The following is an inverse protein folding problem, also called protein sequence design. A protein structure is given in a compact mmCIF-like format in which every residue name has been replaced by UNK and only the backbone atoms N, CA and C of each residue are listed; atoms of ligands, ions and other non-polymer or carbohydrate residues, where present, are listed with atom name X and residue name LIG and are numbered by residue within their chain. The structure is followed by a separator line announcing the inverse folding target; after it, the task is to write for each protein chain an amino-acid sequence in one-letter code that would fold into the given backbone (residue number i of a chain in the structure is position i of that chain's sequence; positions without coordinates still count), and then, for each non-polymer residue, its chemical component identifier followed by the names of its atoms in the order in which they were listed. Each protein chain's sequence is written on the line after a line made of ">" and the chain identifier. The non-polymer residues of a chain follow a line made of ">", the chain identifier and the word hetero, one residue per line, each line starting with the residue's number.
data_IF_111096110240
#
_entry.id   IF_111096110240
#
_cell.length_a   1.000
_cell.length_b   1.000
_cell.length_c   1.000
_cell.angle_alpha   90.00
_cell.angle_beta   90.00
_cell.angle_gamma   90.00
#
_symmetry.space_group_name_H-M   'P 1'
#
loop_
_entity.id
_entity.type
_entity.pdbx_description
1 polymer ?
#
# COMPACT_ATOMS: atom_id res chain seq x y z
N UNK A 1 11.44 23.10 20.71
CA UNK A 1 10.99 23.99 19.93
C UNK A 1 9.98 22.93 19.37
N UNK A 2 9.02 23.01 19.49
CA UNK A 2 7.54 21.65 18.62
C UNK A 2 7.01 22.12 17.77
N UNK A 3 7.63 21.25 16.88
CA UNK A 3 6.59 21.31 15.27
C UNK A 3 5.84 20.56 15.52
N UNK A 4 4.55 20.56 15.84
CA UNK A 4 3.44 19.75 15.74
C UNK A 4 3.65 19.87 13.98
N UNK A 5 3.45 18.51 13.53
CA UNK A 5 3.29 18.16 12.05
C UNK A 5 1.68 18.02 12.24
N UNK A 6 1.36 19.63 11.93
CA UNK A 6 -0.36 19.92 11.66
C UNK A 6 -0.11 18.58 10.36
N UNK A 7 -0.84 17.61 10.48
CA UNK A 7 -1.81 16.67 9.41
C UNK A 7 -2.70 17.88 8.89
N UNK A 8 -1.81 19.24 8.54
CA UNK A 8 -2.88 19.77 7.36
C UNK A 8 -3.12 19.00 5.92
N UNK A 9 -4.10 19.32 5.56
CA UNK A 9 -5.12 18.58 4.44
C UNK A 9 -3.87 19.10 3.23
N UNK A 10 -3.15 18.21 2.69
CA UNK A 10 -2.03 18.66 1.89
C UNK A 10 -2.95 18.39 0.72
N UNK A 11 -3.60 19.71 0.29
CA UNK A 11 -4.32 19.67 -1.21
C UNK A 11 -3.18 18.96 -2.36
N UNK A 12 -3.04 17.27 -1.67
CA UNK A 12 -3.14 16.61 -2.58
C UNK A 12 -4.16 16.95 -3.64
N UNK A 13 -3.59 17.30 -5.06
CA UNK A 13 -4.69 17.22 -6.08
C UNK A 13 -4.90 16.53 -6.69
N UNK A 14 -6.42 16.21 -6.90
CA UNK A 14 -6.46 14.63 -7.30
C UNK A 14 -5.87 14.08 -8.56
N UNK A 15 -5.87 13.20 -8.89
CA UNK A 15 -5.11 12.13 -9.94
C UNK A 15 -6.65 12.53 -10.64
N UNK A 16 -5.84 13.03 -11.75
CA UNK A 16 -7.16 13.00 -12.78
C UNK A 16 -7.55 11.81 -13.40
N UNK A 17 -8.88 11.34 -13.13
CA UNK A 17 -9.68 10.20 -13.21
C UNK A 17 -9.26 9.77 -14.58
N UNK A 18 -8.62 9.23 -15.07
CA UNK A 18 -8.36 9.02 -16.62
C UNK A 18 -9.23 7.82 -17.21
N UNK A 19 -9.03 6.77 -15.83
CA UNK A 19 -9.79 5.51 -16.21
C UNK A 19 -10.37 4.43 -15.78
N UNK A 20 -11.92 5.37 -14.44
CA UNK A 20 -12.42 4.38 -13.86
C UNK A 20 -13.56 4.28 -14.83
N UNK A 21 -13.53 2.16 -14.69
CA UNK A 21 -14.66 1.47 -15.35
C UNK A 21 -15.45 0.61 -14.90
N UNK A 22 -16.86 0.79 -15.03
CA UNK A 22 -17.73 0.54 -14.49
C UNK A 22 -18.24 0.87 -12.76
N UNK A 23 -17.56 1.89 -12.71
CA UNK A 23 -17.68 2.65 -11.37
C UNK A 23 -19.15 3.51 -11.45
N UNK A 24 -19.88 3.48 -10.22
CA UNK A 24 -20.67 4.70 -10.21
C UNK A 24 -19.77 5.88 -9.61
N UNK A 25 -20.90 7.03 -9.75
CA UNK A 25 -19.99 8.33 -9.42
C UNK A 25 -19.62 7.80 -7.52
N UNK A 26 -20.35 7.59 -6.74
CA UNK A 26 -20.37 7.13 -5.45
C UNK A 26 -19.35 6.35 -5.19
N UNK A 27 -18.69 5.04 -6.36
CA UNK A 27 -17.56 4.19 -5.94
C UNK A 27 -16.48 5.24 -6.23
N UNK A 28 -16.43 5.93 -7.60
CA UNK A 28 -15.22 6.98 -8.12
C UNK A 28 -14.84 8.04 -7.10
N UNK A 29 -15.58 8.52 -6.48
CA UNK A 29 -15.43 9.34 -5.21
C UNK A 29 -15.11 8.94 -3.98
N UNK A 30 -15.49 7.67 -3.68
CA UNK A 30 -14.30 6.77 -2.38
C UNK A 30 -12.79 6.06 -3.14
N UNK A 31 -13.17 5.69 -4.12
CA UNK A 31 -12.08 5.73 -5.23
C UNK A 31 -10.71 6.62 -5.35
N UNK A 32 -11.17 7.73 -5.43
CA UNK A 32 -10.18 9.39 -5.66
C UNK A 32 -9.99 9.71 -4.25
N UNK A 33 -10.55 8.93 -2.87
CA UNK A 33 -9.80 9.93 -1.88
C UNK A 33 -9.23 8.48 -1.49
N UNK A 34 -9.51 7.24 -1.54
CA UNK A 34 -8.65 5.72 -1.63
C UNK A 34 -6.50 5.91 -2.08
N UNK A 35 -7.27 6.89 -3.57
CA UNK A 35 -5.85 7.00 -4.08
C UNK A 35 -5.14 7.99 -3.82
N UNK A 36 -5.55 8.85 -3.15
CA UNK A 36 -5.26 10.06 -2.42
C UNK A 36 -4.54 9.20 -1.39
N UNK A 37 -5.23 9.02 -0.52
CA UNK A 37 -4.24 8.24 1.32
C UNK A 37 -3.39 7.81 0.92
N UNK A 38 -3.73 6.41 -0.36
CA UNK A 38 -2.42 5.82 -0.79
C UNK A 38 -1.19 6.36 -0.88
N UNK A 39 -1.06 7.52 -1.46
CA UNK A 39 -0.28 8.32 -1.99
C UNK A 39 0.31 9.33 -0.85
N UNK A 40 -0.76 9.69 -0.08
CA UNK A 40 -0.20 10.22 1.28
C UNK A 40 0.80 9.58 2.08
N UNK A 41 0.13 7.98 2.51
CA UNK A 41 0.93 6.91 2.97
C UNK A 41 2.52 7.06 2.40
N UNK A 42 2.43 6.72 1.43
CA UNK A 42 3.50 6.39 0.25
C UNK A 42 4.42 7.59 0.80
N UNK A 43 3.40 8.74 0.31
CA UNK A 43 4.45 9.95 0.60
C UNK A 43 5.16 10.47 2.31
N UNK A 44 4.58 10.15 3.01
CA UNK A 44 4.96 10.63 4.27
C UNK A 44 6.18 9.37 4.28
N UNK A 45 5.86 7.91 4.32
CA UNK A 45 6.90 7.58 4.15
C UNK A 45 8.05 7.28 3.38
N UNK A 46 8.41 7.42 2.15
CA UNK A 46 9.73 8.09 1.58
C UNK A 46 10.18 9.45 1.98
N UNK A 47 9.72 10.35 2.12
CA UNK A 47 10.13 11.80 2.93
C UNK A 47 11.34 11.15 4.12
N UNK A 48 10.29 10.77 4.91
CA UNK A 48 10.57 10.79 6.18
C UNK A 48 10.79 9.10 7.36
N UNK A 49 10.47 8.04 6.94
CA UNK A 49 10.57 6.72 7.36
C UNK A 49 11.65 6.73 8.02
N UNK A 50 11.95 6.49 9.65
CA UNK A 50 12.83 5.92 10.59
C UNK A 50 12.76 4.57 10.15
N UNK A 51 14.27 4.18 9.24
CA UNK A 51 14.40 2.83 9.18
C UNK A 51 14.59 1.99 10.84
N UNK A 52 15.01 2.52 11.91
CA UNK A 52 14.81 2.21 12.95
C UNK A 52 13.51 1.82 13.93
N UNK A 53 12.72 2.43 13.68
CA UNK A 53 11.18 2.39 13.79
C UNK A 53 10.78 1.18 13.82
N UNK A 54 9.80 0.91 14.51
CA UNK A 54 9.12 -0.89 14.52
C UNK A 54 7.97 -0.38 13.56
N UNK A 55 7.33 0.53 12.50
CA UNK A 55 6.54 0.67 11.40
C UNK A 55 7.68 0.51 9.96
N UNK A 56 9.24 0.54 10.19
CA UNK A 56 10.29 -0.15 9.32
C UNK A 56 10.20 -2.08 10.09
N UNK A 57 10.88 -1.96 10.35
CA UNK A 57 11.50 -3.31 11.51
C UNK A 57 10.93 -4.18 11.80
N UNK A 58 8.96 -3.54 11.71
CA UNK A 58 8.34 -4.68 11.75
C UNK A 58 8.03 -5.21 10.16
N UNK A 59 8.57 -4.80 9.10
CA UNK A 59 8.04 -5.51 7.62
C UNK A 59 9.09 -4.71 7.20
N UNK A 60 10.22 -4.65 7.16
CA UNK A 60 11.75 -4.63 6.15
C UNK A 60 13.20 -4.28 6.67
N UNK A 61 13.41 -5.03 6.27
CA UNK A 61 15.12 -5.27 6.81
C UNK A 61 15.87 -4.09 6.26
N UNK A 62 16.97 -3.55 6.94
CA UNK A 62 17.85 -1.99 6.55
C UNK A 62 18.19 -2.13 5.54
N UNK A 63 19.20 -3.13 4.88
CA UNK A 63 19.01 -3.39 3.06
C UNK A 63 17.65 -3.40 2.62
N UNK A 64 16.86 -3.19 2.69
CA UNK A 64 14.99 -3.19 1.80
C UNK A 64 14.79 -1.69 1.69
N UNK A 65 15.51 -0.95 2.46
CA UNK A 65 14.94 0.28 2.27
C UNK A 65 15.12 1.30 1.26
N UNK A 66 16.12 1.03 0.04
CA UNK A 66 15.75 1.19 -1.83
C UNK A 66 14.91 1.64 -2.40
N UNK A 67 14.66 0.08 -2.10
CA UNK A 67 13.66 -0.97 -2.87
C UNK A 67 12.04 -0.40 -2.30
N UNK A 68 11.73 -0.40 -0.83
CA UNK A 68 10.75 0.18 -0.48
C UNK A 68 10.15 1.69 -1.01
N UNK A 69 11.76 2.52 -0.75
CA UNK A 69 11.21 3.87 -0.74
C UNK A 69 10.98 4.17 -2.46
N UNK A 70 11.17 3.66 -3.10
CA UNK A 70 11.46 3.55 -4.43
C UNK A 70 10.06 3.33 -5.02
N UNK A 71 9.53 2.06 -4.32
CA UNK A 71 8.06 1.48 -4.67
C UNK A 71 7.31 2.94 -4.28
N UNK A 72 7.82 3.57 -3.06
CA UNK A 72 6.41 4.60 -2.21
C UNK A 72 6.56 5.75 -3.18
N UNK A 73 7.81 5.81 -3.25
CA UNK A 73 8.04 7.23 -4.47
C UNK A 73 7.50 7.42 -5.62
N UNK A 74 7.01 6.12 -6.26
CA UNK A 74 6.23 5.88 -7.87
C UNK A 74 4.50 5.83 -7.31
N UNK A 75 4.80 5.48 -6.18
CA UNK A 75 3.05 5.59 -5.50
C UNK A 75 2.64 6.94 -5.46
N UNK A 76 3.50 7.55 -4.70
CA UNK A 76 3.10 9.03 -4.30
C UNK A 76 3.20 10.08 -5.76
N UNK A 77 4.20 9.53 -6.54
CA UNK A 77 4.46 10.43 -7.86
C UNK A 77 2.87 10.10 -8.97
N UNK A 78 2.18 9.08 -8.70
CA UNK A 78 1.22 8.94 -9.45
C UNK A 78 -0.09 9.75 -9.45
N UNK A 79 -0.11 10.18 -8.11
CA UNK A 79 -1.19 10.96 -7.62
C UNK A 79 -0.81 12.46 -8.27
N UNK A 80 0.27 13.08 -8.95
CA UNK A 80 0.49 14.26 -9.59
C UNK A 80 -0.49 13.97 -11.43
N UNK A 81 -1.82 14.93 -11.33
CA UNK A 81 -1.99 14.29 -12.62
C UNK A 81 -1.98 14.67 -14.00
N UNK A 82 -0.71 15.82 -13.88
CA UNK A 82 0.17 16.27 -14.60
C UNK A 82 0.93 15.32 -15.58
N UNK A 83 2.12 14.57 -14.69
CA UNK A 83 3.42 13.90 -15.27
C UNK A 83 3.74 12.70 -14.11
N UNK A 84 2.61 11.92 -14.41
CA UNK A 84 1.85 10.83 -13.52
C UNK A 84 3.15 9.81 -14.05
N UNK A 85 3.93 8.79 -13.82
CA UNK A 85 4.89 8.47 -14.28
C UNK A 85 4.72 6.95 -14.80
N UNK A 86 3.69 6.58 -14.84
CA UNK A 86 2.62 5.46 -15.22
C UNK A 86 1.30 5.35 -15.31
N UNK A 87 0.41 4.87 -15.84
CA UNK A 87 -1.20 4.64 -16.24
C UNK A 87 -1.68 3.38 -15.86
N UNK A 88 -2.88 3.13 -15.17
CA UNK A 88 -3.50 2.23 -15.43
C UNK A 88 -4.92 2.36 -15.03
N UNK A 89 -5.73 1.51 -15.10
CA UNK A 89 -7.25 1.79 -15.08
C UNK A 89 -7.89 0.54 -13.78
N UNK A 90 -8.58 1.46 -13.04
CA UNK A 90 -9.47 1.05 -12.34
C UNK A 90 -10.99 0.53 -12.56
N UNK A 91 -11.00 -0.66 -12.19
CA UNK A 91 -12.33 -1.42 -12.87
C UNK A 91 -13.16 -1.71 -11.10
N UNK A 92 -14.94 -1.00 -11.42
CA UNK A 92 -15.55 -1.68 -10.18
C UNK A 92 -15.82 -3.33 -10.93
N UNK A 93 -15.19 -4.42 -10.24
CA UNK A 93 -15.95 -5.58 -10.74
C UNK A 93 -17.39 -5.94 -10.03
N UNK A 94 -18.00 -6.45 -10.72
CA UNK A 94 -19.45 -7.06 -10.52
C UNK A 94 -19.40 -8.54 -9.84
N UNK A 95 -18.04 -9.33 -10.22
CA UNK A 95 -18.07 -10.36 -9.41
C UNK A 95 -16.67 -10.64 -9.33
N UNK A 96 -15.96 -11.30 -8.19
CA UNK A 96 -14.35 -11.45 -7.65
C UNK A 96 -14.77 -12.46 -6.80
N UNK A 97 -13.27 -13.41 -6.35
CA UNK A 97 -13.29 -14.38 -5.75
C UNK A 97 -13.53 -13.69 -4.34
N UNK A 98 -14.07 -14.85 -3.42
CA UNK A 98 -15.14 -14.72 -2.19
C UNK A 98 -14.45 -13.86 -1.72
N UNK A 99 -14.29 -12.92 -0.96
CA UNK A 99 -13.71 -12.41 0.28
C UNK A 99 -12.76 -11.38 -0.32
N UNK A 100 -11.94 -10.92 -1.54
CA UNK A 100 -11.31 -9.97 -1.27
C UNK A 100 -11.70 -9.04 -1.74
N UNK A 101 -10.76 -8.17 -1.52
CA UNK A 101 -11.27 -6.31 -1.60
C UNK A 101 -11.19 -6.13 -3.01
N UNK A 102 -9.86 -5.92 -3.44
CA UNK A 102 -9.05 -5.77 -4.78
C UNK A 102 -8.67 -7.22 -5.56
N UNK A 103 -8.34 -6.74 -6.56
CA UNK A 103 -6.94 -7.80 -7.01
C UNK A 103 -6.62 -6.75 -8.21
N UNK A 104 -4.87 -7.12 -8.72
CA UNK A 104 -4.45 -6.38 -9.30
C UNK A 104 -3.69 -7.03 -10.91
N UNK A 105 -3.58 -6.86 -11.80
CA UNK A 105 -3.20 -7.41 -12.90
C UNK A 105 -1.68 -6.85 -13.19
N UNK A 106 -0.72 -7.96 -12.55
CA UNK A 106 0.69 -7.64 -12.78
C UNK A 106 1.37 -7.84 -13.90
N UNK A 107 0.11 -8.33 -14.85
CA UNK A 107 1.50 -8.71 -16.37
C UNK A 107 1.80 -7.51 -16.59
N UNK A 108 2.86 -7.29 -17.30
CA UNK A 108 3.72 -5.81 -18.15
C UNK A 108 2.81 -5.84 -18.88
N UNK A 109 2.26 -4.11 -19.30
CA UNK A 109 1.56 -3.72 -20.52
C UNK A 109 2.20 -3.63 -21.42
N UNK A 110 1.47 -4.30 -22.37
CA UNK A 110 1.54 -4.93 -23.97
C UNK A 110 0.58 -3.69 -24.70
N UNK A 111 1.40 -2.89 -25.53
CA UNK A 111 0.78 -2.01 -26.28
C UNK A 111 0.04 -0.97 -25.73
N UNK A 112 -0.99 -0.23 -25.85
CA UNK A 112 -2.02 0.81 -25.69
C UNK A 112 -2.79 0.50 -24.17
N UNK A 113 -3.09 -0.18 -23.88
CA UNK A 113 -4.18 -0.63 -23.50
C UNK A 113 -3.62 -0.92 -21.78
N UNK A 114 -3.89 0.19 -20.68
CA UNK A 114 -3.85 0.00 -19.31
C UNK A 114 -3.71 -1.41 -18.72
N UNK A 115 -3.36 -1.76 -17.84
CA UNK A 115 -2.87 -2.35 -16.80
C UNK A 115 -4.25 -2.23 -16.30
N UNK A 116 -5.16 -3.17 -15.33
CA UNK A 116 -6.29 -2.65 -14.23
C UNK A 116 -5.96 -3.52 -13.17
N UNK A 117 -6.41 -2.37 -12.34
CA UNK A 117 -6.52 -3.15 -10.79
C UNK A 117 -8.25 -3.16 -10.53
N UNK A 118 -8.72 -3.90 -10.24
CA UNK A 118 -9.90 -4.41 -10.07
C UNK A 118 -10.67 -4.63 -8.31
N UNK A 119 -11.14 -3.65 -8.38
CA UNK A 119 -11.66 -3.37 -6.85
C UNK A 119 -13.50 -4.04 -6.80
N UNK A 120 -13.30 -4.89 -6.12
CA UNK A 120 -14.35 -5.59 -5.68
C UNK A 120 -15.56 -5.06 -4.48
N UNK A 121 -16.88 -5.61 -4.99
CA UNK A 121 -18.01 -5.01 -3.90
C UNK A 121 -17.78 -5.18 -3.16
N UNK A 122 -16.59 -6.17 -2.40
CA UNK A 122 -16.58 -6.53 -0.96
C UNK A 122 -15.70 -4.73 -0.28
N UNK A 123 -15.22 -4.20 -0.82
CA UNK A 123 -14.40 -2.97 -0.47
C UNK A 123 -15.09 -1.68 -0.05
N UNK A 124 -16.27 -1.99 -0.58
CA UNK A 124 -17.15 -0.77 -0.52
C UNK A 124 -17.70 -1.13 0.54
N UNK A 125 -17.94 -2.32 1.67
CA UNK A 125 -18.84 -2.83 2.78
C UNK A 125 -17.90 -3.06 3.68
N UNK A 126 -16.65 -3.72 3.58
CA UNK A 126 -15.85 -4.21 4.16
C UNK A 126 -15.08 -3.22 5.75
N UNK A 127 -14.73 -3.77 6.79
CA UNK A 127 -14.48 -3.20 7.48
C UNK A 127 -13.24 -2.31 7.58
N UNK A 128 -12.27 -3.03 7.01
CA UNK A 128 -10.88 -2.76 6.79
C UNK A 128 -10.85 -1.49 5.98
N UNK A 129 -12.19 -1.46 4.77
CA UNK A 129 -11.54 -0.39 3.70
C UNK A 129 -13.05 0.77 4.14
N UNK A 130 -13.65 0.38 5.45
CA UNK A 130 -14.37 1.67 5.78
C UNK A 130 -14.10 3.27 5.74
N UNK A 131 -12.64 3.35 6.56
CA UNK A 131 -12.71 4.45 6.55
C UNK A 131 -11.53 4.80 5.87
N UNK A 132 -10.96 6.38 5.55
CA UNK A 132 -10.53 7.08 5.29
C UNK A 132 -9.45 7.76 6.04
N UNK A 133 -8.63 8.34 5.63
CA UNK A 133 -7.37 8.84 6.55
C UNK A 133 -8.00 10.17 7.44
N UNK A 134 -8.88 10.63 7.02
CA UNK A 134 -9.91 11.79 7.44
C UNK A 134 -10.88 11.43 7.84
N UNK A 135 -11.27 10.34 7.82
CA UNK A 135 -13.11 9.53 8.76
C UNK A 135 -12.70 9.96 9.97
N UNK A 136 -11.73 10.19 10.76
CA UNK A 136 -11.56 10.49 12.46
C UNK A 136 -10.84 11.32 12.67
N UNK A 137 -10.70 12.11 13.77
CA UNK A 137 -9.71 13.26 14.40
C UNK A 137 -8.43 12.67 14.67
N UNK A 138 -7.34 12.88 14.93
CA UNK A 138 -6.22 12.87 15.40
C UNK A 138 -5.77 12.95 16.35
N UNK A 139 -6.87 12.84 17.67
CA UNK A 139 -7.36 12.72 18.91
C UNK A 139 -7.33 11.41 19.56
N UNK A 140 -7.41 11.49 21.24
CA UNK A 140 -7.10 10.58 22.02
C UNK A 140 -8.91 9.96 21.46
N UNK A 141 -9.93 11.00 21.28
CA UNK A 141 -11.33 10.26 20.92
C UNK A 141 -11.43 9.55 19.29
N UNK A 142 -10.40 9.56 18.48
CA UNK A 142 -10.04 9.20 16.84
C UNK A 142 -9.48 8.39 16.79
N UNK A 143 -8.62 8.74 16.37
CA UNK A 143 -7.30 7.56 15.67
C UNK A 143 -6.16 7.32 16.69
N UNK A 144 -6.03 8.32 17.52
CA UNK A 144 -5.35 8.69 18.37
C UNK A 144 -5.58 7.56 19.81
N UNK A 145 -6.68 6.99 19.91
CA UNK A 145 -6.62 6.66 20.86
C UNK A 145 -6.13 4.86 21.66
N UNK A 146 -5.74 5.17 22.71
CA UNK A 146 -5.71 4.34 23.27
C UNK A 146 -5.95 2.33 23.28
N UNK A 147 -4.72 1.76 23.17
CA UNK A 147 -4.73 -0.17 23.00
C UNK A 147 -5.56 -0.13 21.45
N UNK A 148 -5.10 0.79 20.33
CA UNK A 148 -5.54 0.42 19.24
C UNK A 148 -4.49 -0.61 18.75
N UNK A 149 -5.10 -1.47 17.77
CA UNK A 149 -4.50 -2.28 17.06
C UNK A 149 -3.84 -2.07 15.31
N UNK A 150 -3.44 -3.02 14.95
CA UNK A 150 -3.09 -2.35 13.16
C UNK A 150 -4.40 -2.51 12.48
N UNK A 151 -4.91 -3.33 12.84
CA UNK A 151 -6.63 -3.37 12.41
C UNK A 151 -7.45 -2.09 12.44
N UNK A 152 -7.23 -1.75 13.44
CA UNK A 152 -7.85 -0.46 13.96
C UNK A 152 -7.65 0.53 12.81
N UNK A 153 -6.63 0.38 12.23
CA UNK A 153 -5.90 1.61 11.41
C UNK A 153 -5.68 1.49 9.93
N UNK A 154 -6.35 0.32 9.61
CA UNK A 154 -6.65 -0.25 8.40
C UNK A 154 -7.77 0.93 7.66
N UNK A 155 -7.42 1.56 6.05
CA UNK A 155 -8.12 2.26 5.25
C UNK A 155 -8.30 1.55 4.18
N UNK A 156 -9.25 2.38 3.33
CA UNK A 156 -9.45 2.12 1.67
C UNK A 156 -7.62 2.58 1.48
N UNK A 157 -7.30 3.89 1.86
CA UNK A 157 -6.14 4.11 1.16
C UNK A 157 -4.49 2.64 1.50
N UNK A 158 -4.80 2.14 2.64
CA UNK A 158 -4.10 1.29 2.81
C UNK A 158 -4.08 0.11 1.56
N UNK A 159 -5.67 -0.69 1.94
CA UNK A 159 -4.96 -1.62 0.37
C UNK A 159 -5.23 -1.25 -1.00
N UNK A 160 -5.34 0.26 -0.93
CA UNK A 160 -5.18 1.11 -2.69
C UNK A 160 -3.65 1.39 -2.66
N UNK A 161 -2.64 1.39 -2.01
CA UNK A 161 -1.54 1.51 -1.87
C UNK A 161 -1.00 -0.26 -2.26
N UNK A 162 -1.48 -1.14 -1.45
CA UNK A 162 -1.36 -2.63 -1.26
C UNK A 162 -1.19 -2.86 -2.85
N UNK A 163 -2.52 -2.75 -2.99
CA UNK A 163 -2.61 -2.89 -4.86
C UNK A 163 -1.56 -2.54 -5.68
N UNK A 164 -1.47 -1.20 -5.73
CA UNK A 164 -1.09 -0.41 -6.75
C UNK A 164 0.63 -0.96 -6.65
N UNK A 165 1.33 -1.40 -5.80
CA UNK A 165 2.67 -2.33 -5.58
C UNK A 165 2.55 -3.64 -6.32
N UNK A 166 1.36 -3.83 -7.12
CA UNK A 166 1.13 -5.07 -7.93
C UNK A 166 1.65 -5.12 -8.93
N UNK A 167 1.48 -3.34 -9.28
CA UNK A 167 1.24 -3.43 -10.91
C UNK A 167 2.87 -3.40 -11.21
N UNK A 168 3.13 -4.13 -12.54
CA UNK A 168 4.15 -3.98 -13.19
C UNK A 168 5.05 -3.20 -13.51
N UNK A 169 4.78 -1.56 -14.05
CA UNK A 169 4.96 -0.44 -14.15
C UNK A 169 5.40 0.32 -12.70
N UNK A 170 4.77 0.38 -12.07
CA UNK A 170 5.11 1.05 -10.53
C UNK A 170 6.66 -0.46 -9.88
N UNK A 171 6.71 -0.89 -9.92
CA UNK A 171 7.77 -2.30 -9.36
C UNK A 171 9.21 -1.85 -10.61
N UNK A 172 8.73 -1.83 -11.70
CA UNK A 172 9.53 -1.45 -12.77
C UNK A 172 10.42 0.01 -12.63
N UNK A 173 9.50 0.65 -12.58
CA UNK A 173 9.91 2.15 -12.39
C UNK A 173 10.87 2.27 -11.24
N UNK A 174 10.17 1.84 -10.41
CA UNK A 174 11.17 1.60 -8.92
C UNK A 174 12.44 1.21 -8.84
N UNK A 175 12.80 0.68 -9.85
CA UNK A 175 14.32 -0.58 -9.76
C UNK A 175 13.61 -1.86 -9.01
N UNK A 176 12.80 -2.98 -8.78
CA UNK A 176 12.56 -4.03 -8.56
C UNK A 176 12.80 -5.16 -9.79
N UNK A 177 13.47 -6.19 -9.04
CA UNK A 177 13.78 -7.10 -10.04
C UNK A 177 12.70 -8.08 -10.54
N UNK A 178 12.77 -8.40 -11.62
CA UNK A 178 11.80 -8.50 -12.84
C UNK A 178 11.55 -10.44 -11.94
N UNK A 179 10.70 -10.84 -12.07
CA UNK A 179 10.30 -12.52 -11.19
C UNK A 179 9.47 -13.26 -12.46
N UNK A 180 9.36 -14.57 -12.29
CA UNK A 180 8.95 -15.12 -13.32
C UNK A 180 7.96 -15.76 -12.87
N UNK A 181 6.29 -15.40 -13.48
CA UNK A 181 5.59 -16.65 -13.21
C UNK A 181 4.79 -17.77 -13.82
N UNK A 182 6.19 -18.20 -14.84
CA UNK A 182 6.16 -18.99 -15.72
C UNK A 182 5.37 -18.76 -16.94
N UNK A 183 4.26 -17.94 -17.24
CA UNK A 183 3.61 -17.66 -18.64
C UNK A 183 3.13 -15.61 -18.40
N UNK A 184 4.00 -15.15 -17.80
CA UNK A 184 4.96 -13.86 -17.80
C UNK A 184 5.75 -13.82 -16.69
N UNK A 185 6.25 -12.69 -17.00
CA UNK A 185 7.56 -12.33 -16.01
C UNK A 185 6.92 -10.47 -15.69
N UNK A 186 6.89 -10.31 -13.90
CA UNK A 186 6.10 -9.24 -13.68
C UNK A 186 7.77 -8.04 -12.78
N UNK A 187 7.61 -6.89 -12.43
CA UNK A 187 8.24 -6.24 -11.39
C UNK A 187 7.72 -5.96 -10.29
N UNK A 188 6.42 -6.54 -10.09
CA UNK A 188 5.17 -6.19 -9.35
C UNK A 188 5.66 -6.65 -8.03
N UNK A 189 4.89 -6.84 -7.09
CA UNK A 189 5.20 -7.35 -5.42
C UNK A 189 4.10 -8.06 -5.65
N UNK A 190 4.39 -9.23 -4.65
CA UNK A 190 3.59 -10.70 -4.52
C UNK A 190 2.91 -10.25 -3.40
N UNK A 191 1.68 -11.43 -3.17
CA UNK A 191 1.19 -11.26 -1.82
C UNK A 191 1.60 -12.77 -0.84
N UNK A 192 1.45 -12.90 -0.07
CA UNK A 192 1.67 -14.21 0.63
C UNK A 192 0.38 -15.23 1.00
N UNK A 193 1.16 -16.35 0.21
CA UNK A 193 0.21 -18.05 0.62
C UNK A 193 -0.07 -18.09 1.71
N UNK A 194 -0.68 -17.73 2.79
CA UNK A 194 -0.41 -17.42 4.43
C UNK A 194 -1.95 -18.05 4.49
N UNK A 195 -1.89 -18.68 6.19
CA UNK A 195 -3.31 -18.76 6.74
C UNK A 195 -3.26 -18.15 8.02
N UNK A 196 -2.28 -17.15 8.06
CA UNK A 196 -2.04 -16.10 9.07
C UNK A 196 -3.27 -14.88 8.70
N UNK A 197 -3.43 -13.78 9.12
CA UNK A 197 -3.84 -12.60 8.65
C UNK A 197 -2.55 -11.98 8.24
N UNK A 198 -3.24 -11.61 7.13
CA UNK A 198 -2.16 -10.61 6.06
C UNK A 198 -0.86 -10.09 6.55
N UNK A 199 -1.26 -8.91 7.98
CA UNK A 199 -0.05 -8.51 8.51
C UNK A 199 0.63 -9.19 9.40
N UNK A 200 0.15 -10.22 10.07
CA UNK A 200 0.86 -11.37 10.90
C UNK A 200 1.67 -12.15 10.01
N UNK A 201 1.43 -12.52 8.81
CA UNK A 201 1.98 -12.81 7.76
C UNK A 201 3.27 -12.30 7.04
N UNK A 202 3.29 -10.94 6.39
CA UNK A 202 4.15 -10.27 6.58
C UNK A 202 4.87 -9.81 7.67
N UNK A 203 4.59 -9.74 8.97
CA UNK A 203 5.25 -9.69 9.65
C UNK A 203 6.42 -11.03 10.08
N UNK A 204 5.67 -11.91 10.04
CA UNK A 204 6.60 -13.42 9.66
C UNK A 204 7.36 -13.29 8.33
N UNK A 205 7.30 -12.85 7.43
CA UNK A 205 7.85 -13.22 6.20
C UNK A 205 9.32 -12.68 6.85
N UNK A 206 8.94 -11.13 7.29
CA UNK A 206 10.07 -10.91 7.87
C UNK A 206 11.27 -11.29 8.82
N UNK A 207 10.35 -11.90 9.74
CA UNK A 207 10.89 -12.55 10.69
C UNK A 207 11.94 -13.56 10.44
N UNK A 208 11.40 -14.39 9.60
CA UNK A 208 12.18 -15.31 8.86
C UNK A 208 12.96 -15.43 7.56
N UNK A 209 13.63 -13.81 7.51
CA UNK A 209 14.85 -13.50 6.86
C UNK A 209 15.78 -13.07 7.69
N UNK A 210 15.54 -12.35 9.22
CA UNK A 210 16.05 -11.84 9.98
C UNK A 210 16.74 -13.22 10.89
N UNK A 211 16.35 -13.59 11.15
CA UNK A 211 16.66 -15.13 12.11
C UNK A 211 16.89 -16.33 11.41
N UNK A 212 16.82 -16.65 10.08
CA UNK A 212 17.13 -17.67 9.29
C UNK A 212 17.04 -17.77 7.61
N UNK A 213 17.76 -16.31 7.59
CA UNK A 213 18.06 -16.05 5.79
C UNK A 213 18.60 -17.12 5.27
N UNK A 214 19.28 -17.97 5.54
CA UNK A 214 19.57 -19.48 4.97
C UNK A 214 19.00 -20.24 4.58
N UNK A 215 17.83 -20.53 4.98
CA UNK A 215 16.82 -21.14 4.85
C UNK A 215 15.71 -20.76 4.08
N UNK A 216 15.84 -19.30 3.13
CA UNK A 216 15.09 -19.63 2.04
C UNK A 216 16.28 -19.16 0.77
N UNK A 217 15.70 -19.63 -0.53
CA UNK A 217 16.18 -20.22 -1.53
C UNK A 217 16.27 -18.48 -2.15
N UNK A 218 17.41 -18.57 -3.00
CA UNK A 218 17.16 -17.28 -4.24
C UNK A 218 15.94 -16.25 -4.69
N UNK A 219 15.69 -17.62 -4.81
CA UNK A 219 14.46 -16.86 -5.45
C UNK A 219 13.14 -16.26 -4.71
N UNK A 220 13.38 -16.59 -3.31
CA UNK A 220 12.04 -16.34 -2.25
C UNK A 220 12.11 -15.39 -2.42
N UNK A 221 10.89 -14.90 -2.06
CA UNK A 221 9.93 -13.59 -2.03
C UNK A 221 10.83 -12.72 -1.15
N UNK A 222 11.43 -11.74 -0.90
CA UNK A 222 12.13 -10.78 -0.08
C UNK A 222 10.84 -9.66 0.37
N UNK A 223 11.14 -9.38 1.62
CA UNK A 223 10.12 -8.21 2.46
C UNK A 223 9.49 -7.05 1.42
N UNK A 224 10.48 -6.56 0.83
CA UNK A 224 10.18 -5.66 -0.17
C UNK A 224 9.69 -5.49 -1.36
N UNK A 225 9.27 -6.97 -1.59
CA UNK A 225 9.04 -7.72 -2.52
C UNK A 225 7.21 -8.09 -2.09
N UNK A 226 6.77 -8.29 -1.23
CA UNK A 226 5.62 -8.73 -0.65
C UNK A 226 4.66 -6.93 -0.56
N UNK A 227 3.65 -7.14 -1.11
CA UNK A 227 2.67 -5.86 -1.14
C UNK A 227 2.42 -5.20 0.08
N UNK A 228 1.92 -6.69 1.15
CA UNK A 228 1.35 -6.42 2.46
C UNK A 228 2.63 -5.15 3.31
N UNK A 229 3.64 -5.97 3.22
CA UNK A 229 5.09 -5.75 3.92
C UNK A 229 5.18 -3.84 3.49
N UNK A 230 4.92 -3.67 2.13
CA UNK A 230 5.39 -1.75 1.63
C UNK A 230 4.19 -1.09 2.31
N UNK A 231 2.61 -2.02 2.41
CA UNK A 231 1.79 -1.02 2.30
C UNK A 231 1.52 -0.75 4.24
N UNK A 232 1.86 -2.09 4.91
CA UNK A 232 1.92 -1.71 6.13
C UNK A 232 3.07 -1.09 7.13
N UNK A 233 4.47 -1.02 6.64
CA UNK A 233 5.03 0.18 6.95
C UNK A 233 4.74 1.71 6.76
N UNK A 234 4.24 1.53 5.48
CA UNK A 234 3.91 3.07 5.12
C UNK A 234 2.51 3.68 6.15
N UNK A 235 1.38 2.90 6.08
CA UNK A 235 0.25 2.82 7.24
C UNK A 235 0.88 3.04 8.57
N UNK A 236 1.78 1.89 9.62
CA UNK A 236 1.77 2.13 11.00
C UNK A 236 2.97 3.36 10.95
N UNK A 237 3.95 3.96 10.23
CA UNK A 237 4.27 4.91 9.76
C UNK A 237 3.83 6.77 10.09
N UNK A 238 2.60 6.32 8.99
CA UNK A 238 1.56 7.40 9.47
C UNK A 238 1.20 7.66 10.84
N UNK A 239 0.46 6.84 11.14
CA UNK A 239 -0.15 6.61 12.50
C UNK A 239 0.75 6.85 13.95
N UNK A 240 1.77 6.44 13.59
CA UNK A 240 3.03 6.28 14.34
C UNK A 240 3.22 8.09 14.57
N UNK A 241 3.42 8.53 13.24
CA UNK A 241 3.67 10.26 13.37
C UNK A 241 2.82 10.72 14.00
N UNK A 242 1.78 10.66 13.16
CA UNK A 242 -0.01 11.58 13.72
C UNK A 242 0.15 11.47 15.05
N UNK A 243 -0.13 10.31 15.36
CA UNK A 243 -0.76 10.00 16.94
C UNK A 243 0.54 10.35 17.95
N UNK A 244 1.81 10.07 17.58
CA UNK A 244 2.99 10.28 18.79
C UNK A 244 3.17 8.50 19.25
N UNK A 245 2.55 7.61 18.61
CA UNK A 245 2.97 6.36 19.17
C UNK A 245 4.57 6.06 18.95
N UNK A 246 5.07 4.71 19.51
CA UNK A 246 6.14 4.54 19.74
C UNK A 246 6.27 3.02 19.28
N UNK A 247 4.94 2.43 18.73
CA UNK A 247 4.54 1.22 18.37
C UNK A 247 3.20 0.87 18.27
N UNK A 248 2.79 0.36 16.86
CA UNK A 248 1.45 -0.27 16.82
C UNK A 248 1.47 -2.01 16.46
N UNK A 249 0.90 -2.24 18.06
CA UNK A 249 0.50 -4.01 17.99
C UNK A 249 0.20 -4.34 16.83
N UNK A 250 -0.27 -5.74 16.77
CA UNK A 250 -1.47 -6.57 15.48
C UNK A 250 -2.69 -6.52 16.51
#
# INVERSE_FOLDING_TARGET
>A
MTTAVNASPHGLFRRLAVNFVDCSDERKAKLETALADAAALANIAVLDIDTSSTAFTHYLREEDADMAKGLWSMVAANNDPTNAPYTFSVRCGKRCPSGSLAITDSVPQDGNTPREMLICPYFFKAAETKNNLDSKKYTADGWCKSGQHFSDFETAGHTILHEMTHLDAVGKSAGLPERDYGNFKSHGTDDLDSKLDYVAAARDLLKGWVEDPDSFGDDALKPYQNAENIAAAATEWWFIKSCKFTEIDL
#
